data_IF_269132615515
#
_entry.id   IF_269132615515
#
_cell.length_a   1.000
_cell.length_b   1.000
_cell.length_c   1.000
_cell.angle_alpha   90.00
_cell.angle_beta   90.00
_cell.angle_gamma   90.00
#
_symmetry.space_group_name_H-M   'P 1'
#
loop_
_entity.id
_entity.type
_entity.pdbx_description
1 polymer ?
#
# COMPACT_ATOMS: atom_id res chain seq x y z
N UNK A 1 -11.14 2.34 -0.93
CA UNK A 1 -10.39 1.37 -0.12
C UNK A 1 -8.70 2.07 -1.05
N UNK A 2 -8.40 2.35 -1.69
CA UNK A 2 -6.99 3.62 -2.11
C UNK A 2 -7.50 4.70 -1.86
N UNK A 3 -8.59 5.12 -1.42
CA UNK A 3 -8.09 6.81 -0.04
C UNK A 3 -7.77 6.58 0.68
N UNK A 4 -8.10 4.97 1.29
CA UNK A 4 -7.45 4.79 2.70
C UNK A 4 -6.03 4.87 2.59
N UNK A 5 -5.49 4.24 1.86
CA UNK A 5 -3.71 3.70 1.41
C UNK A 5 -3.50 5.46 1.19
N UNK A 6 -3.98 6.60 0.67
CA UNK A 6 -3.56 7.84 0.66
C UNK A 6 -3.64 8.08 1.68
N UNK A 7 -4.19 8.17 2.79
CA UNK A 7 -4.61 8.53 4.28
C UNK A 7 -3.66 8.46 5.22
N UNK A 8 -3.18 6.89 4.70
CA UNK A 8 -1.94 6.12 5.72
C UNK A 8 -0.33 6.44 5.11
N UNK A 9 -0.78 7.09 4.19
CA UNK A 9 0.74 8.11 3.32
C UNK A 9 0.52 9.22 3.92
N UNK A 10 -0.47 9.93 3.85
CA UNK A 10 -0.32 11.05 4.76
C UNK A 10 -0.13 10.83 6.29
N UNK A 11 -0.77 10.06 7.16
CA UNK A 11 -0.10 9.70 8.39
C UNK A 11 1.11 9.33 8.98
N UNK A 12 1.87 8.42 7.61
CA UNK A 12 2.71 8.14 7.76
C UNK A 12 4.06 9.18 7.59
N UNK A 13 3.85 10.15 6.92
CA UNK A 13 4.58 11.55 6.69
C UNK A 13 4.35 12.57 8.29
N UNK A 14 3.31 12.67 8.54
CA UNK A 14 2.97 13.23 9.71
C UNK A 14 3.24 12.79 10.89
N UNK A 15 3.53 11.62 10.92
CA UNK A 15 3.99 10.80 12.13
C UNK A 15 5.93 10.66 11.78
N UNK A 16 6.84 10.60 10.89
CA UNK A 16 7.85 10.94 10.74
C UNK A 16 8.29 12.23 11.11
N UNK A 17 7.64 13.63 10.57
CA UNK A 17 7.66 14.85 11.12
C UNK A 17 7.46 15.06 12.76
N UNK A 18 6.96 14.50 13.33
CA UNK A 18 7.23 14.52 15.06
C UNK A 18 7.79 13.81 15.37
N UNK A 19 8.46 12.25 14.73
CA UNK A 19 9.91 11.54 15.12
C UNK A 19 9.35 10.50 15.63
N UNK A 20 7.75 10.02 15.49
CA UNK A 20 7.25 9.04 15.46
C UNK A 20 7.72 7.31 14.76
N UNK A 21 9.04 7.08 14.87
CA UNK A 21 8.88 6.99 13.57
C UNK A 21 8.93 5.28 13.28
N UNK A 22 8.51 4.31 14.75
CA UNK A 22 7.85 2.77 14.95
C UNK A 22 6.73 3.12 14.29
N UNK A 23 5.93 4.49 14.88
CA UNK A 23 4.34 4.09 13.81
C UNK A 23 4.36 4.62 12.91
N UNK A 24 5.34 5.12 12.01
CA UNK A 24 5.32 5.36 10.86
C UNK A 24 5.57 4.46 10.05
N UNK A 25 6.35 3.38 10.48
CA UNK A 25 7.03 2.54 9.81
C UNK A 25 6.10 1.32 9.89
N UNK A 26 4.97 0.94 10.60
CA UNK A 26 4.01 0.09 11.13
C UNK A 26 2.87 0.62 9.93
N UNK A 27 2.40 1.98 9.70
CA UNK A 27 1.59 2.90 8.87
C UNK A 27 1.88 2.23 7.33
N UNK A 28 3.40 2.35 7.02
CA UNK A 28 3.55 2.21 5.54
C UNK A 28 2.85 0.29 5.34
N UNK A 29 3.04 -0.11 6.33
CA UNK A 29 1.96 -1.82 6.17
C UNK A 29 0.61 -1.38 6.01
N UNK A 30 0.14 -0.96 6.58
CA UNK A 30 -1.34 -0.28 6.42
C UNK A 30 -1.51 0.35 5.27
N UNK A 31 -0.71 0.59 4.45
CA UNK A 31 -0.78 1.38 3.33
C UNK A 31 -0.60 0.31 2.05
N UNK A 32 0.12 -0.51 2.43
CA UNK A 32 0.32 -1.62 1.09
C UNK A 32 -0.76 -2.72 1.44
N UNK A 33 -1.30 -3.04 2.86
CA UNK A 33 -2.15 -3.74 2.74
C UNK A 33 -3.90 -3.00 2.24
N UNK A 34 -4.30 -1.86 2.26
CA UNK A 34 -5.19 -1.23 1.46
C UNK A 34 -4.92 -0.99 0.64
N UNK A 35 -3.77 -0.63 -0.10
CA UNK A 35 -3.59 -0.83 -1.62
C UNK A 35 -3.97 -2.24 -2.57
N UNK A 36 -3.10 -3.04 -1.63
CA UNK A 36 -3.46 -4.67 -2.25
C UNK A 36 -4.87 -4.85 -2.23
N UNK A 37 -5.63 -4.69 -1.14
CA UNK A 37 -6.93 -5.01 -1.17
C UNK A 37 -8.00 -4.08 -2.57
N UNK A 38 -7.08 -3.17 -2.42
CA UNK A 38 -8.19 -2.10 -3.35
C UNK A 38 -7.92 -3.02 -4.98
N UNK A 39 -6.66 -2.84 -5.15
CA UNK A 39 -6.40 -3.55 -6.68
C UNK A 39 -7.12 -5.30 -7.09
N UNK A 40 -7.44 -5.57 -5.42
CA UNK A 40 -7.59 -7.11 -5.58
C UNK A 40 -9.37 -7.12 -6.12
N UNK A 41 -9.69 -5.85 -5.39
CA UNK A 41 -11.04 -6.01 -5.18
C UNK A 41 -11.66 -5.40 -6.44
N UNK A 42 -10.80 -5.18 -7.31
CA UNK A 42 -10.89 -4.47 -8.81
C UNK A 42 -10.62 -5.58 -10.07
N UNK A 43 -9.44 -6.33 -9.70
CA UNK A 43 -9.04 -7.21 -10.89
C UNK A 43 -9.08 -8.84 -10.38
N UNK A 44 -9.56 -8.77 -8.95
CA UNK A 44 -9.11 -10.26 -8.52
C UNK A 44 -10.63 -11.13 -7.96
N UNK A 45 -10.98 -10.23 -7.20
CA UNK A 45 -12.55 -10.46 -6.31
C UNK A 45 -13.47 -10.66 -7.03
N UNK A 46 -14.17 -11.71 -6.36
CA UNK A 46 -15.76 -12.35 -7.36
C UNK A 46 -16.68 -11.00 -6.62
N UNK A 47 -17.42 -11.22 -7.79
CA UNK A 47 -19.05 -10.01 -7.29
C UNK A 47 -19.59 -10.10 -5.84
N UNK A 48 -19.57 -12.01 -5.10
CA UNK A 48 -20.04 -11.89 -3.89
C UNK A 48 -19.25 -11.47 -3.13
N UNK A 49 -17.91 -11.38 -3.03
CA UNK A 49 -17.06 -10.89 -1.98
C UNK A 49 -17.03 -9.42 -2.07
N UNK A 50 -17.26 -9.06 -3.16
CA UNK A 50 -17.40 -7.30 -3.38
C UNK A 50 -18.76 -6.87 -2.20
N UNK A 51 -19.23 -7.48 -3.15
CA UNK A 51 -21.08 -6.88 -2.08
C UNK A 51 -20.63 -7.48 -0.60
N UNK A 52 -20.36 -8.75 -0.32
CA UNK A 52 -20.11 -8.67 0.95
C UNK A 52 -19.34 -7.50 1.45
N UNK A 53 -18.12 -7.08 1.09
CA UNK A 53 -17.36 -6.13 1.78
C UNK A 53 -18.40 -4.72 1.71
N UNK A 54 -18.96 -4.63 1.02
CA UNK A 54 -19.81 -3.57 0.53
C UNK A 54 -21.11 -3.33 1.47
N UNK A 55 -21.22 -4.26 2.40
CA UNK A 55 -22.48 -4.22 2.90
C UNK A 55 -22.23 -3.51 3.83
N UNK A 56 -23.83 -2.90 4.49
CA UNK A 56 -23.75 -1.67 5.48
C UNK A 56 -23.34 -2.30 6.82
N UNK A 57 -22.52 -1.41 7.83
CA UNK A 57 -21.81 -2.27 8.84
C UNK A 57 -23.09 -1.95 9.62
N UNK A 58 -23.29 -3.38 10.25
CA UNK A 58 -23.94 -3.56 11.72
C UNK A 58 -23.49 -4.47 12.23
N UNK A 59 -24.25 -4.93 13.65
CA UNK A 59 -23.94 -5.72 14.39
C UNK A 59 -23.45 -7.67 14.04
N UNK A 60 -24.15 -7.61 12.90
CA UNK A 60 -24.32 -8.94 11.66
C UNK A 60 -23.55 -9.04 11.28
N UNK A 61 -23.12 -7.95 10.88
CA UNK A 61 -21.71 -7.54 8.76
C UNK A 61 -21.07 -7.27 9.54
N UNK A 62 -20.68 -6.50 10.63
CA UNK A 62 -19.11 -6.32 11.70
C UNK A 62 -17.96 -7.13 11.02
N UNK A 63 -18.10 -8.13 11.05
CA UNK A 63 -17.36 -9.26 10.43
C UNK A 63 -17.54 -9.88 8.52
N UNK A 64 -18.38 -9.52 8.14
CA UNK A 64 -18.71 -9.48 6.47
C UNK A 64 -17.19 -9.67 6.00
N UNK A 65 -16.10 -9.35 6.27
CA UNK A 65 -14.71 -9.59 5.40
C UNK A 65 -14.26 -10.49 6.22
N UNK A 66 -14.15 -11.53 6.94
CA UNK A 66 -13.98 -12.48 7.57
C UNK A 66 -14.17 -13.74 6.65
N UNK A 67 -12.52 -13.99 5.99
CA UNK A 67 -12.65 -15.34 5.45
C UNK A 67 -11.58 -14.39 4.19
N UNK A 68 -11.77 -13.28 3.98
CA UNK A 68 -10.97 -12.26 2.90
C UNK A 68 -9.77 -13.28 2.67
N UNK A 69 -9.24 -13.45 1.34
CA UNK A 69 -7.46 -13.46 1.23
C UNK A 69 -6.77 -13.22 2.00
N UNK A 70 -5.53 -13.56 2.24
CA UNK A 70 -4.07 -12.64 2.65
C UNK A 70 -3.96 -11.96 1.94
N UNK A 71 -2.89 -11.07 1.75
CA UNK A 71 -2.21 -10.02 1.00
C UNK A 71 -1.59 -10.72 0.25
N UNK A 72 -0.84 -12.04 0.19
CA UNK A 72 -0.62 -12.72 -0.96
C UNK A 72 -1.11 -13.59 -1.11
N UNK A 73 -2.33 -13.98 -1.01
CA UNK A 73 -3.35 -14.69 -2.34
C UNK A 73 -4.03 -13.62 -2.85
N UNK A 74 -4.30 -12.55 -2.39
CA UNK A 74 -4.84 -11.06 -3.13
C UNK A 74 -4.12 -11.11 -4.71
N UNK A 75 -2.70 -10.97 -3.89
CA UNK A 75 -1.55 -10.68 -5.13
C UNK A 75 -1.70 -11.96 -6.18
N UNK A 76 -1.67 -12.93 -5.81
CA UNK A 76 -1.35 -14.53 -6.52
C UNK A 76 -2.98 -14.45 -7.53
N UNK A 77 -3.84 -13.67 -6.61
CA UNK A 77 -5.26 -13.80 -7.35
C UNK A 77 -5.49 -12.71 -8.58
N UNK A 78 -5.15 -11.70 -8.54
CA UNK A 78 -4.76 -10.30 -9.71
C UNK A 78 -3.81 -10.92 -11.00
N UNK A 79 -2.93 -11.66 -10.52
CA UNK A 79 -1.73 -12.38 -11.38
C UNK A 79 -2.24 -12.69 -12.69
N UNK A 80 -2.06 -11.96 -14.06
CA UNK A 80 -2.87 -12.34 -15.16
C UNK A 80 -3.92 -11.69 -15.17
N UNK A 81 -4.38 -10.58 -14.37
CA UNK A 81 -5.99 -10.31 -14.26
C UNK A 81 -5.56 -8.39 -14.40
N UNK A 82 -5.21 -7.89 -12.56
CA UNK A 82 -4.67 -7.01 -12.92
C UNK A 82 -2.99 -6.36 -14.06
N UNK A 83 -2.83 -5.21 -14.32
CA UNK A 83 -2.20 -4.69 -14.88
C UNK A 83 -0.67 -5.20 -14.55
N UNK A 84 -0.07 -5.66 -15.39
CA UNK A 84 1.43 -6.65 -14.94
C UNK A 84 2.33 -6.33 -14.10
N UNK A 85 2.33 -4.64 -14.12
CA UNK A 85 3.20 -3.87 -13.37
C UNK A 85 2.44 -3.09 -11.96
N UNK A 86 1.53 -3.47 -11.87
CA UNK A 86 0.64 -2.94 -10.11
C UNK A 86 1.00 -4.62 -9.83
N UNK A 87 0.67 -5.77 -10.55
CA UNK A 87 1.17 -7.37 -9.59
C UNK A 87 2.60 -7.42 -9.39
N UNK A 88 3.33 -6.95 -9.86
CA UNK A 88 4.78 -6.63 -10.08
C UNK A 88 5.24 -5.86 -8.61
N UNK A 89 4.69 -4.62 -8.67
CA UNK A 89 5.35 -3.75 -7.59
C UNK A 89 4.40 -4.01 -6.07
N UNK A 90 3.60 -4.50 -6.41
CA UNK A 90 2.97 -5.23 -5.08
C UNK A 90 3.56 -6.56 -4.92
N UNK A 91 4.35 -7.47 -5.43
CA UNK A 91 4.85 -8.60 -4.94
C UNK A 91 6.40 -8.08 -4.62
N UNK A 92 7.29 -7.20 -5.49
CA UNK A 92 8.11 -6.23 -5.55
C UNK A 92 8.22 -6.14 -3.78
N UNK A 93 7.66 -5.52 -3.50
CA UNK A 93 6.68 -4.53 -2.22
C UNK A 93 6.87 -5.21 -1.17
N UNK A 94 6.07 -6.44 -0.79
CA UNK A 94 5.86 -7.24 0.02
C UNK A 94 7.18 -8.00 0.27
N UNK A 95 7.67 -8.67 -1.20
CA UNK A 95 9.12 -9.24 -0.78
C UNK A 95 10.20 -8.90 0.06
N UNK A 96 10.46 -7.18 -0.50
CA UNK A 96 11.28 -6.38 0.52
C UNK A 96 11.08 -6.02 1.90
N UNK A 97 9.55 -5.96 2.11
CA UNK A 97 9.20 -4.93 3.35
C UNK A 97 8.46 -5.87 4.24
N UNK A 98 7.83 -7.32 3.77
CA UNK A 98 7.14 -7.40 5.01
C UNK A 98 8.01 -7.97 6.12
N UNK A 99 8.15 -8.89 6.39
CA UNK A 99 9.47 -9.12 7.24
C UNK A 99 9.82 -7.85 8.68
N UNK A 100 10.45 -6.72 7.96
CA UNK A 100 10.49 -5.56 8.62
C UNK A 100 9.01 -4.85 9.09
N UNK A 101 8.19 -4.74 8.22
CA UNK A 101 7.03 -4.04 8.68
C UNK A 101 6.04 -4.64 9.99
N UNK A 102 6.42 -6.09 9.51
CA UNK A 102 5.54 -7.21 10.78
C UNK A 102 6.37 -6.87 11.65
N UNK A 103 7.11 -6.62 12.65
CA UNK A 103 8.30 -6.36 13.02
C UNK A 103 7.57 -4.71 14.01
N UNK A 104 7.72 -3.80 13.22
CA UNK A 104 6.94 -2.84 13.39
C UNK A 104 5.71 -2.90 14.09
N UNK A 105 4.66 -3.56 13.17
CA UNK A 105 3.28 -3.37 13.47
C UNK A 105 3.20 -4.08 15.05
N UNK A 106 4.41 -5.02 15.12
CA UNK A 106 4.14 -6.23 16.72
C UNK A 106 4.96 -5.62 17.65
N UNK A 107 6.10 -5.00 17.75
CA UNK A 107 6.75 -4.07 18.85
C UNK A 107 7.72 -5.75 18.50
N UNK A 108 8.15 -6.51 17.41
CA UNK A 108 9.30 -7.46 17.63
C UNK A 108 10.66 -6.76 17.57
N UNK A 109 11.69 -7.38 17.03
CA UNK A 109 13.21 -7.38 17.04
C UNK A 109 13.67 -5.93 16.58
N UNK A 110 13.02 -5.36 15.21
CA UNK A 110 13.01 -4.05 14.73
C UNK A 110 12.80 -2.86 15.13
N UNK A 111 11.55 -2.98 15.87
CA UNK A 111 10.92 -1.97 16.54
C UNK A 111 11.48 -1.81 17.15
N UNK A 112 12.26 -2.93 18.29
CA UNK A 112 12.94 -2.65 19.22
C UNK A 112 14.09 -1.87 19.41
N UNK A 113 14.71 -2.82 18.81
CA UNK A 113 16.13 -2.26 18.61
C UNK A 113 16.47 -1.14 17.50
N UNK A 114 15.40 -0.55 16.82
CA UNK A 114 15.44 1.09 16.15
C UNK A 114 14.77 2.06 17.06
N UNK A 115 14.44 1.98 18.28
CA UNK A 115 13.52 2.68 18.99
C UNK A 115 14.62 2.67 19.99
N UNK A 116 15.71 1.84 20.33
CA UNK A 116 16.29 2.12 21.57
C UNK A 116 18.43 2.78 20.98
N UNK A 117 18.27 2.27 19.44
CA UNK A 117 19.45 2.65 18.74
C UNK A 117 19.32 4.19 18.14
N UNK A 118 18.21 4.19 17.65
CA UNK A 118 17.89 4.95 17.16
C UNK A 118 17.48 4.80 15.47
N UNK A 119 16.84 5.65 14.39
CA UNK A 119 16.57 5.63 13.00
C UNK A 119 17.32 6.21 12.14
N UNK A 120 18.64 5.08 11.28
CA UNK A 120 19.52 5.68 10.45
C UNK A 120 18.56 6.71 8.99
N UNK A 121 18.88 7.94 8.80
CA UNK A 121 18.41 8.80 8.23
C UNK A 121 17.91 7.77 6.46
N UNK A 122 18.87 7.01 6.44
CA UNK A 122 18.66 6.11 4.77
C UNK A 122 17.51 5.48 4.99
N UNK A 123 17.10 4.66 5.88
CA UNK A 123 16.56 3.75 6.58
C UNK A 123 14.83 5.11 6.50
N UNK A 124 14.79 6.22 7.23
CA UNK A 124 13.58 6.97 6.82
C UNK A 124 13.65 7.56 5.95
N UNK A 125 14.67 7.59 4.89
CA UNK A 125 14.32 8.13 3.46
C UNK A 125 13.91 6.90 2.51
N UNK A 126 14.32 5.54 2.57
CA UNK A 126 13.75 4.54 2.06
C UNK A 126 12.62 4.09 2.27
N UNK A 127 11.96 4.50 3.37
CA UNK A 127 10.68 4.44 3.84
C UNK A 127 9.39 5.23 3.48
N UNK A 128 10.01 7.00 3.25
CA UNK A 128 9.13 7.63 2.34
C UNK A 128 9.22 7.43 0.93
N UNK A 129 10.51 7.11 0.55
CA UNK A 129 10.06 6.89 -1.19
C UNK A 129 9.24 5.51 -1.11
N UNK A 130 9.48 4.44 -0.77
CA UNK A 130 8.27 3.14 -0.66
C UNK A 130 6.76 3.34 -0.30
N UNK A 131 6.79 5.06 0.42
CA UNK A 131 4.92 5.49 0.46
C UNK A 131 4.73 6.02 -0.46
N UNK A 132 5.95 6.84 -0.94
CA UNK A 132 5.29 7.37 -2.23
C UNK A 132 5.26 6.31 -3.53
N UNK A 133 5.95 5.69 -3.66
CA UNK A 133 5.41 4.32 -4.70
C UNK A 133 4.05 3.63 -4.67
N UNK A 134 4.07 3.59 -3.20
CA UNK A 134 2.64 3.03 -2.98
C UNK A 134 1.38 4.32 -3.43
N UNK A 135 1.88 5.62 -2.96
CA UNK A 135 0.88 7.00 -3.86
C UNK A 135 1.03 6.79 -4.95
N UNK A 136 2.06 6.56 -5.87
CA UNK A 136 1.75 6.52 -7.20
C UNK A 136 0.92 5.16 -7.87
N UNK A 137 1.33 3.94 -7.26
CA UNK A 137 0.18 3.08 -7.64
C UNK A 137 -1.15 3.45 -7.50
N UNK A 138 -1.45 3.76 -6.00
CA UNK A 138 -2.88 4.05 -6.02
C UNK A 138 -3.50 5.19 -7.06
N UNK A 139 -2.65 6.56 -7.52
CA UNK A 139 -3.40 6.98 -8.27
C UNK A 139 -3.27 6.38 -10.03
N UNK A 140 -2.61 5.79 -10.60
CA UNK A 140 -2.44 5.44 -11.31
C UNK A 140 -3.88 3.86 -11.69
N UNK A 141 -4.20 3.24 -10.23
CA UNK A 141 -4.93 2.53 -9.89
C UNK A 141 -6.58 3.42 -9.92
N UNK A 142 -6.50 4.75 -9.28
CA UNK A 142 -7.75 6.06 -9.26
C UNK A 142 -8.23 6.01 -10.92
N UNK A 143 -6.60 6.54 -11.76
CA UNK A 143 -6.69 6.80 -12.87
C UNK A 143 -7.87 5.79 -14.10
N UNK A 144 -7.06 4.38 -13.82
CA UNK A 144 -7.57 3.36 -14.69
C UNK A 144 -8.96 2.90 -14.23
N UNK A 145 -9.79 3.30 -13.38
CA UNK A 145 -11.21 3.75 -13.72
C UNK A 145 -12.09 4.91 -14.02
N UNK A 146 -11.29 5.55 -14.36
CA UNK A 146 -11.96 6.66 -14.93
C UNK A 146 -12.52 6.66 -16.53
N UNK A 147 -11.81 5.47 -17.38
CA UNK A 147 -11.79 5.66 -18.82
C UNK A 147 -11.21 7.25 -19.43
N UNK A 148 -10.61 7.69 -18.60
CA UNK A 148 -10.28 9.10 -19.35
C UNK A 148 -8.38 9.37 -19.49
N UNK A 149 -8.44 9.13 -21.01
CA UNK A 149 -7.36 9.04 -21.33
C UNK A 149 -6.47 10.29 -20.73
N UNK A 150 -6.72 11.88 -20.47
CA UNK A 150 -6.27 12.91 -20.17
C UNK A 150 -5.75 13.28 -18.39
N UNK A 151 -6.62 11.70 -17.84
CA UNK A 151 -6.67 11.41 -16.33
C UNK A 151 -5.34 10.88 -16.23
N UNK A 152 -5.22 10.10 -17.09
CA UNK A 152 -3.96 8.70 -17.22
C UNK A 152 -3.10 9.45 -17.45
N UNK A 153 -2.62 10.60 -18.74
CA UNK A 153 -1.17 11.06 -18.89
C UNK A 153 -1.04 12.33 -17.96
N UNK A 154 -2.07 12.66 -16.72
CA UNK A 154 -1.78 13.54 -16.05
C UNK A 154 -0.93 12.72 -14.90
N UNK A 155 -1.30 11.71 -14.57
CA UNK A 155 -1.03 10.72 -13.51
C UNK A 155 0.71 10.32 -14.30
N UNK A 156 0.86 10.47 -15.58
CA UNK A 156 2.16 9.84 -15.80
C UNK A 156 2.79 11.02 -16.24
N UNK A 157 2.88 12.46 -16.19
CA UNK A 157 3.17 13.62 -15.92
C UNK A 157 3.76 13.68 -14.40
N UNK A 158 2.83 13.37 -13.87
CA UNK A 158 3.15 13.48 -12.04
C UNK A 158 4.18 12.62 -12.05
N UNK A 159 4.17 11.61 -12.13
CA UNK A 159 5.24 10.44 -11.92
C UNK A 159 6.70 10.62 -12.73
N UNK A 160 6.54 11.25 -13.60
CA UNK A 160 7.99 11.73 -14.31
C UNK A 160 8.38 12.96 -13.57
N UNK A 161 7.32 14.07 -13.19
CA UNK A 161 8.13 15.23 -12.54
C UNK A 161 8.73 14.75 -11.25
N UNK A 162 8.30 14.13 -10.71
CA UNK A 162 8.64 13.13 -9.41
C UNK A 162 9.68 12.07 -9.12
N UNK A 163 9.95 11.83 -10.17
CA UNK A 163 10.51 10.45 -10.44
C UNK A 163 11.90 10.17 -9.66
N UNK A 164 12.48 11.59 -8.77
CA UNK A 164 13.75 11.35 -7.80
C UNK A 164 13.31 10.76 -7.12
N UNK A 165 11.70 11.38 -6.07
CA UNK A 165 11.10 10.33 -5.04
C UNK A 165 10.61 9.33 -5.16
N UNK A 166 10.30 8.85 -6.24
CA UNK A 166 10.03 7.30 -6.16
C UNK A 166 10.76 6.19 -6.34
N UNK A 167 9.87 4.93 -5.97
CA UNK A 167 11.34 3.56 -6.50
C UNK A 167 11.54 3.85 -7.61
N UNK A 168 13.29 3.63 -7.49
CA UNK A 168 13.42 3.15 -8.62
C UNK A 168 13.55 1.57 -9.39
N UNK A 169 12.92 1.90 -10.39
CA UNK A 169 12.53 0.36 -10.68
C UNK A 169 13.73 -0.26 -11.38
N UNK A 170 13.96 -1.59 -10.83
CA UNK A 170 14.96 -2.17 -11.53
C UNK A 170 14.62 -2.79 -12.86
N UNK A 171 14.93 -1.92 -14.29
CA UNK A 171 14.57 -2.12 -15.25
C UNK A 171 15.92 -3.28 -15.83
#
# INVERSE_FOLDING_TARGET
MCDVAVEHAHSLQSLMDVGNYTSAMAVLRLQFDALTRSVWLLWGATDNKVERIMQKLSADTANADNGLPSHSEMIKQIDGKAPAEATRMLSEFRHLTWKASSSFVHGGIHAMQRHKDGYPLQLLKQIMISSNGLVMLSAVHFASMTDNVYVVNDIARIRDSFRDVLPKLNL
#
